data_IF_207855695144
#
_entry.id   IF_207855695144
#
_cell.length_a   1.000
_cell.length_b   1.000
_cell.length_c   1.000
_cell.angle_alpha   90.00
_cell.angle_beta   90.00
_cell.angle_gamma   90.00
#
_symmetry.space_group_name_H-M   'P 1'
#
loop_
_entity.id
_entity.type
_entity.pdbx_description
1 polymer ?
#
# COMPACT_ATOMS: atom_id res chain seq x y z
N UNK A 1 16.93 2.06 -23.34
CA UNK A 1 16.94 1.92 -21.65
C UNK A 1 16.01 0.54 -21.54
N UNK A 2 16.63 0.12 -20.92
CA UNK A 2 16.45 -1.79 -20.43
C UNK A 2 14.31 -1.28 -20.18
N UNK A 3 13.91 -2.15 -20.70
CA UNK A 3 12.12 -1.66 -20.14
C UNK A 3 12.58 -3.02 -19.09
N UNK A 4 12.90 -2.66 -17.63
CA UNK A 4 12.54 -3.48 -16.87
C UNK A 4 11.49 -4.37 -16.64
N UNK A 5 11.11 -5.51 -16.55
CA UNK A 5 9.92 -5.94 -16.44
C UNK A 5 9.57 -5.95 -15.13
N UNK A 6 8.27 -5.68 -14.91
CA UNK A 6 7.64 -5.86 -13.42
C UNK A 6 7.44 -7.21 -13.03
N UNK A 7 7.79 -7.72 -12.13
CA UNK A 7 8.35 -9.29 -11.41
C UNK A 7 6.93 -9.48 -10.62
N UNK A 8 6.11 -10.31 -10.70
CA UNK A 8 4.83 -11.08 -10.32
C UNK A 8 5.22 -12.39 -9.75
N UNK A 9 4.89 -12.39 -8.52
CA UNK A 9 4.25 -13.88 -7.84
C UNK A 9 3.19 -14.03 -7.59
N UNK A 10 2.91 -15.40 -8.73
CA UNK A 10 1.72 -16.07 -8.43
C UNK A 10 1.97 -17.07 -7.53
N UNK A 11 1.06 -17.32 -6.47
CA UNK A 11 1.13 -18.23 -5.59
C UNK A 11 -0.67 -19.25 -5.74
N UNK A 12 -0.43 -20.38 -6.26
CA UNK A 12 -1.92 -21.11 -6.96
C UNK A 12 -1.55 -22.40 -6.57
N UNK A 13 -2.16 -23.49 -6.16
CA UNK A 13 -1.78 -24.55 -5.97
C UNK A 13 -2.18 -25.97 -7.41
N UNK A 14 -3.20 -24.82 -7.87
CA UNK A 14 -3.75 -25.95 -8.98
C UNK A 14 -2.94 -25.01 -10.22
N UNK A 15 -1.98 -26.32 -10.40
CA UNK A 15 -0.87 -25.57 -11.74
C UNK A 15 -1.40 -25.51 -13.02
N UNK A 16 -2.79 -26.08 -13.51
CA UNK A 16 -3.08 -25.37 -15.08
C UNK A 16 -3.54 -23.92 -14.47
N UNK A 17 -4.22 -23.50 -13.59
CA UNK A 17 -4.32 -22.25 -13.65
C UNK A 17 -3.21 -21.43 -13.14
N UNK A 18 -2.35 -21.73 -12.28
CA UNK A 18 -1.01 -21.13 -12.19
C UNK A 18 -0.44 -20.85 -13.16
N UNK A 19 -0.17 -21.93 -14.51
CA UNK A 19 0.64 -22.21 -15.45
C UNK A 19 -0.55 -21.18 -16.79
N UNK A 20 -1.49 -21.21 -16.81
CA UNK A 20 -2.29 -20.00 -17.43
C UNK A 20 -2.15 -18.66 -17.16
N UNK A 21 -1.97 -18.19 -16.17
CA UNK A 21 -1.66 -17.08 -15.33
C UNK A 21 -0.52 -16.12 -15.94
N UNK A 22 0.02 -17.86 -15.66
CA UNK A 22 1.67 -17.22 -15.64
C UNK A 22 2.30 -16.97 -17.41
N UNK A 23 1.68 -17.49 -18.00
CA UNK A 23 1.44 -17.43 -19.62
C UNK A 23 0.76 -16.23 -19.87
N UNK A 24 -0.50 -16.17 -19.87
CA UNK A 24 -1.17 -14.60 -20.04
C UNK A 24 -0.79 -13.19 -19.28
N UNK A 25 -0.11 -13.29 -18.87
CA UNK A 25 0.96 -12.19 -18.17
C UNK A 25 2.26 -11.70 -18.92
N UNK A 26 2.86 -12.93 -19.11
CA UNK A 26 3.95 -12.96 -19.73
C UNK A 26 3.99 -12.22 -20.78
N UNK A 27 3.04 -12.94 -21.78
CA UNK A 27 2.74 -12.10 -22.68
C UNK A 27 2.30 -10.73 -22.95
N UNK A 28 1.34 -10.73 -22.05
CA UNK A 28 1.69 -8.42 -21.48
C UNK A 28 2.59 -8.00 -21.04
N UNK A 29 3.99 -8.86 -20.96
CA UNK A 29 4.85 -8.07 -21.12
C UNK A 29 5.46 -7.91 -19.15
N UNK A 30 5.06 -8.65 -18.39
CA UNK A 30 5.54 -8.79 -17.03
C UNK A 30 6.27 -10.38 -17.18
N UNK A 31 7.13 -10.48 -15.82
CA UNK A 31 8.72 -11.11 -15.72
C UNK A 31 7.44 -12.24 -14.12
N UNK A 32 6.99 -13.61 -14.51
CA UNK A 32 6.04 -13.82 -13.54
C UNK A 32 6.46 -15.48 -13.14
N UNK A 33 6.69 -15.68 -11.97
CA UNK A 33 7.30 -16.99 -10.95
C UNK A 33 6.15 -17.12 -10.19
N UNK A 34 5.55 -18.64 -10.59
CA UNK A 34 4.98 -19.49 -10.00
C UNK A 34 5.19 -20.67 -9.03
N UNK A 35 4.41 -20.11 -7.86
CA UNK A 35 4.57 -20.83 -6.17
C UNK A 35 3.51 -21.85 -6.39
N UNK A 36 3.19 -23.16 -5.49
CA UNK A 36 2.28 -24.03 -5.80
C UNK A 36 1.96 -24.21 -4.22
N UNK A 37 2.48 -23.55 -3.37
CA UNK A 37 2.01 -23.43 -2.14
C UNK A 37 2.22 -22.42 -1.47
N UNK A 38 1.59 -21.58 -0.23
CA UNK A 38 1.77 -20.98 0.27
C UNK A 38 3.36 -20.86 0.98
N UNK A 39 4.08 -21.85 1.43
CA UNK A 39 4.79 -21.95 2.08
C UNK A 39 6.02 -21.48 0.96
N UNK A 40 6.16 -22.07 -0.30
CA UNK A 40 6.89 -21.92 -1.54
C UNK A 40 6.69 -20.38 -1.70
N UNK A 41 5.77 -20.23 -1.88
CA UNK A 41 5.07 -18.03 -2.09
C UNK A 41 5.96 -17.26 -1.43
N UNK A 42 6.40 -18.08 0.30
CA UNK A 42 6.73 -16.97 1.47
C UNK A 42 8.11 -17.11 0.81
N UNK A 43 8.81 -18.31 0.84
CA UNK A 43 10.13 -18.34 0.46
C UNK A 43 10.50 -17.59 -1.25
N UNK A 44 10.03 -17.72 -1.99
CA UNK A 44 10.21 -17.19 -3.12
C UNK A 44 9.92 -15.70 -2.92
N UNK A 45 8.86 -14.68 -2.33
CA UNK A 45 9.09 -13.55 -1.80
C UNK A 45 10.33 -13.15 -1.02
N UNK A 46 10.91 -14.36 -0.48
CA UNK A 46 12.04 -13.73 0.68
C UNK A 46 13.57 -14.02 -0.19
N UNK A 47 13.32 -14.69 -1.47
CA UNK A 47 14.72 -14.21 -2.10
C UNK A 47 14.72 -13.76 -3.26
N UNK A 48 13.41 -13.26 -3.33
CA UNK A 48 13.47 -12.16 -4.65
C UNK A 48 11.91 -11.63 -4.35
N UNK A 49 12.47 -10.09 -3.42
CA UNK A 49 10.57 -9.06 -3.84
C UNK A 49 10.10 -9.15 -4.98
N UNK A 50 9.21 -9.37 -5.15
CA UNK A 50 8.00 -8.80 -6.36
C UNK A 50 7.71 -8.09 -6.25
N UNK A 51 7.11 -7.08 -7.22
CA UNK A 51 6.50 -6.19 -7.49
C UNK A 51 5.17 -6.14 -7.05
N UNK A 52 4.40 -6.91 -7.01
CA UNK A 52 3.14 -7.92 -6.55
C UNK A 52 3.29 -9.09 -6.59
N UNK A 53 2.23 -9.56 -5.53
CA UNK A 53 2.07 -11.23 -5.50
C UNK A 53 0.16 -11.48 -5.75
N UNK A 54 -0.17 -12.32 -6.61
CA UNK A 54 -1.05 -12.96 -6.79
C UNK A 54 -1.13 -14.10 -6.09
N UNK A 55 -2.47 -14.25 -5.37
CA UNK A 55 -2.48 -15.17 -4.21
C UNK A 55 -4.01 -16.11 -4.12
N UNK A 56 -4.20 -17.29 -4.64
CA UNK A 56 -5.45 -17.88 -3.81
C UNK A 56 -5.59 -18.02 -2.89
N UNK A 57 -6.80 -17.76 -2.61
CA UNK A 57 -7.65 -18.01 -0.63
C UNK A 57 -7.12 -19.36 -0.31
N UNK A 58 -8.18 -19.99 -1.18
CA UNK A 58 -8.30 -21.77 -1.08
C UNK A 58 -7.10 -22.58 -1.39
N UNK A 59 -6.01 -22.83 -0.60
CA UNK A 59 -5.10 -23.53 -1.14
C UNK A 59 -4.92 -24.60 0.27
N UNK A 60 -4.03 -25.72 -0.04
CA UNK A 60 -3.98 -26.65 1.56
C UNK A 60 -2.95 -26.25 2.06
N UNK A 61 -3.20 -26.72 3.61
CA UNK A 61 -2.43 -26.38 4.29
C UNK A 61 -2.03 -24.56 4.62
N UNK A 62 -1.51 -23.76 3.83
CA UNK A 62 -1.52 -22.59 4.26
C UNK A 62 -2.34 -21.72 3.34
N UNK A 63 -3.49 -21.02 3.61
CA UNK A 63 -4.81 -20.12 2.88
C UNK A 63 -4.16 -19.08 2.67
N UNK A 64 -4.75 -18.21 1.36
CA UNK A 64 -4.02 -17.14 0.78
C UNK A 64 -3.97 -15.89 2.06
N UNK A 65 -5.00 -16.33 3.07
CA UNK A 65 -4.90 -15.05 4.28
C UNK A 65 -4.04 -15.35 4.81
N UNK A 66 -3.40 -16.86 5.57
CA UNK A 66 -1.86 -17.16 6.14
C UNK A 66 -0.37 -16.87 5.23
N UNK A 67 -0.59 -16.45 4.21
CA UNK A 67 0.68 -15.64 3.73
C UNK A 67 0.44 -14.92 3.66
N UNK A 68 -0.66 -13.72 3.64
CA UNK A 68 -0.38 -12.21 3.62
C UNK A 68 -0.23 -12.28 5.36
N UNK A 69 -0.70 -13.00 6.18
CA UNK A 69 -0.35 -12.71 7.56
C UNK A 69 1.60 -12.79 7.80
N UNK A 70 1.30 -13.77 7.60
CA UNK A 70 3.00 -14.12 7.29
C UNK A 70 3.91 -13.03 6.81
N UNK A 71 3.62 -12.41 5.91
CA UNK A 71 4.09 -11.56 4.59
C UNK A 71 4.03 -9.93 5.87
N UNK A 72 2.95 -9.92 6.34
CA UNK A 72 2.83 -8.89 7.05
C UNK A 72 3.88 -8.33 8.40
N UNK A 73 4.42 -10.04 8.80
CA UNK A 73 4.94 -10.27 9.95
C UNK A 73 6.38 -9.90 9.95
N UNK A 74 7.24 -10.35 8.20
CA UNK A 74 8.07 -9.89 7.62
C UNK A 74 8.52 -8.64 6.87
N UNK A 75 7.54 -7.88 6.28
CA UNK A 75 6.97 -6.73 5.58
C UNK A 75 7.66 -6.08 5.93
N UNK A 76 8.16 -5.06 7.45
CA UNK A 76 9.13 -4.19 8.05
C UNK A 76 10.19 -4.40 7.15
N UNK A 77 11.04 -5.53 6.78
CA UNK A 77 12.33 -5.65 5.73
C UNK A 77 12.59 -5.63 4.49
N UNK A 78 11.09 -6.02 4.36
CA UNK A 78 10.97 -6.10 2.44
C UNK A 78 10.42 -4.55 1.84
N UNK A 79 9.63 -3.61 2.56
CA UNK A 79 8.63 -3.25 2.32
C UNK A 79 7.14 -3.19 2.25
N UNK A 80 6.47 -1.92 1.55
CA UNK A 80 5.12 -3.00 1.00
C UNK A 80 5.05 -3.28 -0.43
N UNK A 81 4.68 -4.57 -0.24
CA UNK A 81 4.35 -5.03 -1.62
C UNK A 81 2.94 -5.51 -1.70
N UNK A 82 1.90 -4.88 -2.99
CA UNK A 82 0.97 -4.86 -2.78
C UNK A 82 0.46 -6.95 -3.42
N UNK A 83 -0.54 -7.04 -2.68
CA UNK A 83 -1.50 -8.09 -2.13
C UNK A 83 -2.91 -8.47 -3.22
N UNK A 84 -2.69 -8.94 -4.17
CA UNK A 84 -3.91 -9.36 -4.90
C UNK A 84 -4.63 -10.57 -4.20
N UNK A 85 -5.83 -10.88 -3.92
CA UNK A 85 -6.18 -12.58 -3.82
C UNK A 85 -7.42 -12.72 -4.72
N UNK A 86 -7.28 -13.97 -5.23
CA UNK A 86 -7.64 -14.49 -6.16
C UNK A 86 -8.81 -16.15 -5.41
N UNK A 87 -10.00 -15.70 -6.10
CA UNK A 87 -10.64 -16.37 -5.02
C UNK A 87 -12.41 -17.37 -6.06
N UNK A 88 -12.08 -18.52 -5.78
CA UNK A 88 -13.46 -19.36 -6.41
C UNK A 88 -14.63 -18.48 -5.71
N UNK A 89 -15.01 -17.91 -4.71
CA UNK A 89 -15.95 -17.64 -4.39
C UNK A 89 -16.01 -15.86 -3.95
N UNK A 90 -16.90 -15.32 -4.47
CA UNK A 90 -17.13 -14.12 -4.03
C UNK A 90 -17.82 -13.61 -2.78
N UNK A 91 -17.72 -14.12 -1.95
CA UNK A 91 -17.61 -14.34 -0.56
C UNK A 91 -17.31 -12.83 0.17
N UNK A 92 -18.68 -12.14 0.53
CA UNK A 92 -18.03 -10.98 1.41
C UNK A 92 -17.68 -11.03 2.29
N UNK A 93 -17.90 -11.89 3.41
CA UNK A 93 -16.74 -12.12 4.72
C UNK A 93 -15.39 -12.51 4.29
N UNK A 94 -15.44 -13.19 3.24
CA UNK A 94 -13.56 -13.38 3.37
C UNK A 94 -12.82 -12.37 2.18
N UNK A 95 -13.86 -11.22 1.51
CA UNK A 95 -13.68 -9.95 0.88
C UNK A 95 -12.86 -9.13 2.59
N UNK A 96 -13.58 -9.20 3.34
CA UNK A 96 -13.80 -8.65 4.38
C UNK A 96 -12.81 -8.80 5.45
N UNK A 97 -12.36 -9.91 5.53
CA UNK A 97 -11.36 -10.86 6.31
C UNK A 97 -9.83 -10.34 5.76
N UNK A 98 -9.99 -10.60 4.18
CA UNK A 98 -8.44 -10.25 3.90
C UNK A 98 -8.46 -8.49 3.94
N UNK A 99 -9.35 -7.83 3.27
CA UNK A 99 -9.09 -6.18 3.49
C UNK A 99 -8.92 -5.97 4.94
N UNK A 100 -9.16 -6.45 5.91
CA UNK A 100 -8.49 -5.94 7.41
C UNK A 100 -7.46 -6.57 7.78
N UNK A 101 -6.80 -7.99 7.35
CA UNK A 101 -5.71 -7.94 6.73
C UNK A 101 -4.58 -7.09 6.26
N UNK A 102 -4.97 -6.45 5.17
CA UNK A 102 -4.38 -5.35 4.35
C UNK A 102 -4.26 -6.08 2.68
N UNK A 103 -4.79 -7.05 2.28
CA UNK A 103 -4.89 -7.03 1.45
C UNK A 103 -5.44 -5.95 0.14
N UNK A 104 -4.92 -5.63 -0.92
CA UNK A 104 -5.59 -4.64 -1.81
C UNK A 104 -6.11 -4.67 -3.09
N UNK A 105 -6.73 -5.79 -3.01
CA UNK A 105 -7.59 -6.35 -4.32
C UNK A 105 -8.12 -7.72 -4.07
N UNK A 106 -9.33 -7.79 -4.85
CA UNK A 106 -9.68 -9.04 -5.08
C UNK A 106 -10.41 -9.22 -6.26
N UNK A 107 -10.36 -10.59 -7.04
CA UNK A 107 -10.40 -10.87 -8.19
C UNK A 107 -10.96 -12.35 -8.05
N UNK A 108 -12.64 -12.19 -8.38
CA UNK A 108 -12.81 -13.41 -9.00
C UNK A 108 -12.65 -15.04 -9.80
N UNK A 109 -12.73 -16.11 -9.48
CA UNK A 109 -12.38 -17.00 -10.56
C UNK A 109 -13.85 -16.89 -11.09
N UNK A 110 -14.08 -17.03 -12.42
CA UNK A 110 -13.17 -17.08 -13.68
C UNK A 110 -12.30 -16.18 -13.68
N UNK A 111 -10.79 -16.06 -14.15
CA UNK A 111 -10.11 -14.69 -14.28
C UNK A 111 -10.37 -13.74 -15.94
N UNK A 112 -10.98 -12.33 -15.45
CA UNK A 112 -10.51 -11.79 -16.59
C UNK A 112 -9.42 -10.79 -16.25
N UNK A 113 -8.50 -11.43 -17.11
CA UNK A 113 -7.25 -10.75 -17.77
C UNK A 113 -6.91 -10.21 -17.75
N UNK A 114 -8.39 -9.04 -18.56
CA UNK A 114 -8.32 -7.39 -18.85
C UNK A 114 -7.78 -6.63 -17.07
N UNK A 115 -9.41 -7.70 -16.68
CA UNK A 115 -9.19 -6.90 -15.32
C UNK A 115 -7.78 -7.17 -14.71
N UNK A 116 -7.44 -7.87 -14.41
CA UNK A 116 -6.37 -8.30 -13.67
C UNK A 116 -4.98 -7.47 -14.07
N UNK A 117 -4.47 -7.53 -15.04
CA UNK A 117 -3.43 -6.46 -15.35
C UNK A 117 -3.99 -4.79 -15.09
N UNK A 118 -5.03 -4.56 -15.52
CA UNK A 118 -5.99 -3.00 -15.07
C UNK A 118 -5.37 -3.39 -13.17
N UNK A 119 -5.78 -4.15 -12.57
CA UNK A 119 -5.57 -4.06 -11.02
C UNK A 119 -4.08 -4.28 -10.80
N UNK A 120 -3.06 -5.11 -11.15
CA UNK A 120 -1.79 -5.09 -11.30
C UNK A 120 -1.21 -3.82 -11.33
N UNK A 121 -1.17 -3.21 -12.46
CA UNK A 121 -0.64 -1.90 -12.70
C UNK A 121 -1.11 -0.47 -12.11
N UNK A 122 -2.73 -0.54 -11.41
CA UNK A 122 -2.68 0.66 -10.54
C UNK A 122 -2.51 0.11 -9.41
N UNK A 123 -1.76 -0.99 -8.87
CA UNK A 123 -1.15 -1.31 -7.25
C UNK A 123 0.03 -0.83 -7.31
N UNK A 124 0.96 -1.46 -8.38
CA UNK A 124 2.06 -0.79 -8.94
C UNK A 124 2.30 0.78 -8.67
N UNK A 125 1.72 1.26 -9.24
CA UNK A 125 1.88 2.80 -9.91
C UNK A 125 1.12 3.27 -8.77
N UNK A 126 0.21 3.01 -7.74
CA UNK A 126 -0.16 2.98 -5.94
C UNK A 126 1.16 2.79 -5.46
N UNK A 127 2.25 2.08 -5.15
CA UNK A 127 3.47 2.03 -4.80
C UNK A 127 4.23 2.43 -5.00
N UNK A 128 4.63 3.19 -6.48
CA UNK A 128 5.64 4.11 -6.84
C UNK A 128 5.10 5.52 -6.77
N UNK A 129 3.69 5.69 -6.45
CA UNK A 129 3.80 7.09 -5.88
C UNK A 129 3.72 7.06 -4.53
N UNK A 130 3.42 6.05 -3.72
CA UNK A 130 3.74 6.27 -2.06
C UNK A 130 5.72 6.22 -1.80
N UNK A 131 5.71 5.45 -2.48
CA UNK A 131 7.39 5.15 -2.80
C UNK A 131 8.25 7.16 -2.87
N UNK A 132 7.69 7.63 -3.91
CA UNK A 132 7.90 8.93 -4.10
C UNK A 132 7.52 9.70 -3.31
N UNK A 133 6.11 9.54 -2.58
CA UNK A 133 6.47 10.19 -1.28
C UNK A 133 7.03 10.19 -0.21
N UNK A 134 7.67 11.75 0.03
CA UNK A 134 8.64 11.44 1.56
C UNK A 134 7.90 10.87 2.55
N UNK A 135 8.68 9.92 3.19
CA UNK A 135 8.13 8.99 4.63
C UNK A 135 8.11 10.67 5.45
N UNK A 136 6.89 10.85 5.93
CA UNK A 136 7.31 11.78 7.00
C UNK A 136 6.82 10.69 8.24
N UNK A 137 7.58 10.79 9.46
CA UNK A 137 7.17 10.58 10.61
C UNK A 137 5.75 10.46 10.92
N UNK A 138 5.00 9.87 11.28
CA UNK A 138 3.56 10.06 11.94
C UNK A 138 3.26 11.43 12.52
N UNK A 139 2.62 12.19 12.11
CA UNK A 139 1.81 13.29 12.79
C UNK A 139 1.10 12.82 13.44
N UNK A 140 1.23 13.89 14.50
CA UNK A 140 0.03 13.39 16.02
C UNK A 140 -1.12 14.36 15.33
N UNK A 141 -2.53 13.89 16.20
CA UNK A 141 -3.55 14.91 15.99
C UNK A 141 -3.68 15.81 15.88
N UNK A 142 -3.20 16.86 16.90
CA UNK A 142 -3.09 18.14 16.57
C UNK A 142 -2.05 18.86 15.85
N UNK A 143 -0.69 17.76 15.38
CA UNK A 143 -0.01 18.89 14.50
C UNK A 143 -0.72 18.61 13.16
N UNK A 144 -1.82 17.58 12.88
CA UNK A 144 -2.63 17.60 11.76
C UNK A 144 -4.14 18.95 11.81
N UNK A 145 -4.27 18.77 12.93
CA UNK A 145 -5.29 20.03 13.27
C UNK A 145 -4.83 21.25 13.23
N UNK A 146 -3.97 21.32 13.72
CA UNK A 146 -3.47 22.80 13.68
C UNK A 146 -2.64 23.26 12.33
N UNK A 147 -1.95 22.20 11.74
CA UNK A 147 -1.62 22.24 10.42
C UNK A 147 -2.53 22.32 9.15
N UNK A 148 -3.62 21.77 9.42
CA UNK A 148 -4.70 22.05 8.48
C UNK A 148 -5.04 23.46 8.84
N UNK A 149 -5.60 24.42 9.74
CA UNK A 149 -5.82 25.52 9.87
C UNK A 149 -4.85 26.53 9.14
N UNK A 150 -3.53 26.27 9.68
CA UNK A 150 -2.01 27.19 9.21
C UNK A 150 -2.75 27.35 7.94
N UNK A 151 -2.61 25.94 6.90
CA UNK A 151 -2.82 25.36 5.74
C UNK A 151 -3.82 26.45 4.71
N UNK A 152 -5.20 26.79 5.77
CA UNK A 152 -6.36 27.64 5.31
C UNK A 152 -5.83 29.21 5.45
N UNK A 153 -4.63 29.63 5.70
CA UNK A 153 -3.87 30.83 5.90
C UNK A 153 -4.09 31.48 7.15
N UNK A 154 -4.74 30.61 8.12
CA UNK A 154 -4.86 31.48 9.77
C UNK A 154 -3.52 31.54 10.42
N UNK A 155 -3.21 32.45 10.82
CA UNK A 155 -2.33 32.89 11.97
C UNK A 155 -2.30 32.02 13.36
N UNK A 156 -1.22 31.75 14.30
CA UNK A 156 -0.99 31.44 15.34
C UNK A 156 -2.32 31.92 16.42
N UNK A 157 -2.58 33.04 16.31
CA UNK A 157 -3.22 33.58 17.42
C UNK A 157 -4.60 33.21 16.77
N UNK A 158 -5.34 33.18 15.52
CA UNK A 158 -6.44 33.03 15.27
C UNK A 158 -6.53 31.28 15.65
N UNK A 159 -6.03 30.59 15.32
CA UNK A 159 -5.85 28.90 15.66
C UNK A 159 -5.65 28.76 16.99
N UNK A 160 -5.02 29.65 17.89
CA UNK A 160 -5.14 29.27 19.69
C UNK A 160 -6.69 30.03 19.92
N UNK A 161 -7.27 30.93 19.53
CA UNK A 161 -8.66 30.95 19.67
C UNK A 161 -9.70 30.10 19.07
N UNK A 162 -9.33 29.54 18.35
CA UNK A 162 -10.27 29.10 17.69
C UNK A 162 -10.21 27.10 18.52
N UNK A 163 -9.17 27.18 18.88
CA UNK A 163 -8.73 25.61 19.44
C UNK A 163 -9.10 25.65 21.06
N UNK A 164 -8.89 27.06 21.83
CA UNK A 164 -8.99 27.28 23.02
C UNK A 164 -7.74 27.06 23.73
N UNK A 165 -6.28 27.44 22.73
CA UNK A 165 -5.09 26.62 23.26
C UNK A 165 -4.31 27.87 23.27
N UNK A 166 -3.48 28.12 24.06
CA UNK A 166 -2.80 29.02 23.96
C UNK A 166 -1.70 29.35 22.56
N UNK A 167 -1.32 30.76 22.12
CA UNK A 167 -0.37 30.73 21.11
C UNK A 167 0.69 29.79 21.05
N UNK A 168 1.68 29.78 22.35
CA UNK A 168 2.66 29.36 22.31
C UNK A 168 3.05 27.51 22.59
N UNK A 169 1.43 26.87 22.55
CA UNK A 169 1.29 25.67 22.27
C UNK A 169 1.07 25.21 20.57
N UNK A 170 0.31 26.47 20.20
CA UNK A 170 0.09 26.53 18.89
C UNK A 170 1.53 26.27 17.66
N UNK A 171 2.16 27.23 18.28
CA UNK A 171 3.66 27.15 17.47
C UNK A 171 4.55 26.19 17.95
N UNK A 172 4.34 25.53 19.13
CA UNK A 172 5.15 24.00 19.79
C UNK A 172 4.77 23.32 18.54
N UNK A 173 3.20 22.75 17.96
CA UNK A 173 2.57 21.93 17.50
C UNK A 173 3.09 22.41 16.19
N UNK A 174 2.95 23.66 15.26
CA UNK A 174 3.78 23.64 14.21
C UNK A 174 4.90 23.60 13.68
N UNK A 175 5.66 23.85 15.08
CA UNK A 175 7.61 23.55 14.80
C UNK A 175 7.59 22.38 14.82
N UNK A 176 6.92 21.66 15.54
CA UNK A 176 6.58 19.74 15.51
C UNK A 176 6.26 19.52 13.71
N UNK A 177 5.00 20.15 13.85
CA UNK A 177 4.97 19.35 12.40
C UNK A 177 6.11 19.75 10.84
N UNK A 178 6.46 20.80 11.24
CA UNK A 178 7.62 20.90 10.40
C UNK A 178 9.01 20.59 10.34
N UNK A 179 9.33 19.95 11.93
CA UNK A 179 10.62 19.26 11.67
C UNK A 179 10.17 17.98 11.17
N UNK A 180 9.19 17.52 11.68
CA UNK A 180 8.63 15.80 10.96
C UNK A 180 8.28 16.04 9.93
N UNK A 181 8.07 16.74 9.00
CA UNK A 181 8.10 17.12 7.51
C UNK A 181 9.38 17.86 6.70
N UNK A 182 10.39 17.48 7.55
CA UNK A 182 11.50 18.60 7.21
C UNK A 182 11.13 19.94 5.73
N UNK A 183 10.52 20.95 6.65
CA UNK A 183 10.44 21.60 6.13
C UNK A 183 10.94 22.62 6.81
N UNK A 184 11.45 23.98 6.04
CA UNK A 184 11.99 25.38 6.73
C UNK A 184 10.76 26.35 6.96
N UNK A 185 9.94 26.08 6.33
CA UNK A 185 8.95 27.26 6.77
C UNK A 185 7.07 26.26 7.09
N UNK A 186 6.80 27.10 8.03
CA UNK A 186 5.26 26.75 8.52
C UNK A 186 4.40 26.24 6.64
N UNK A 187 4.32 27.63 5.73
CA UNK A 187 3.72 27.46 4.73
C UNK A 187 4.31 26.21 3.99
N UNK A 188 5.64 26.02 3.94
CA UNK A 188 6.22 24.38 2.86
C UNK A 188 6.11 23.49 3.51
N UNK A 189 5.29 23.18 5.02
CA UNK A 189 5.22 22.31 5.93
C UNK A 189 3.94 22.25 5.75
N UNK A 190 2.64 23.36 5.35
CA UNK A 190 1.37 22.63 5.09
C UNK A 190 1.39 22.20 3.61
N UNK A 191 2.22 22.67 2.66
CA UNK A 191 1.84 22.36 1.04
C UNK A 191 2.71 21.04 1.04
N UNK A 192 3.64 20.45 1.90
CA UNK A 192 4.22 19.16 1.79
C UNK A 192 3.05 18.21 2.54
N UNK A 193 2.61 18.80 3.36
CA UNK A 193 1.23 17.81 4.03
C UNK A 193 0.31 17.52 3.57
N UNK A 194 -0.51 19.11 2.51
CA UNK A 194 -1.31 18.90 1.58
C UNK A 194 -1.28 18.32 0.54
N UNK A 195 0.23 18.12 -0.12
CA UNK A 195 1.07 17.12 -1.22
C UNK A 195 0.48 16.03 -1.30
N UNK A 196 1.07 15.26 0.37
CA UNK A 196 0.78 13.98 0.56
C UNK A 196 -0.20 13.12 1.39
N UNK A 197 -1.28 14.25 1.08
CA UNK A 197 -2.49 13.91 1.98
C UNK A 197 -2.53 13.75 3.44
N UNK A 198 -1.97 14.05 3.98
CA UNK A 198 -2.11 14.20 5.52
C UNK A 198 -2.57 15.36 6.12
N UNK A 199 -3.27 16.25 5.20
CA UNK A 199 -3.94 17.25 5.83
C UNK A 199 -4.80 17.51 4.42
N UNK A 200 -6.24 17.91 4.27
CA UNK A 200 -6.91 18.32 3.46
C UNK A 200 -7.65 20.44 4.13
N UNK A 201 -6.66 20.62 3.19
CA UNK A 201 -7.10 22.14 3.32
C UNK A 201 -8.23 22.39 3.25
#
# INVERSE_FOLDING_TARGET
>A
MANVRRKILCIEDDRETGDLIAEELTDRGFEVNVAHSGEEGLMAIMRQTPDLVLCDVSMPTMTGFGVLQRLNEIAPRLGRIPFVFLTALADRDNELRGRRLGGDDYLSKPIDFERLVFIIEARIAGIARTKLSPRYPKLKDREIEVLTWAARGKTSADIARKLRLSKRTIDFHLDNARIKLRAETRTEAAIKAAASGLIRP
#
